data_IF_634996586323
#
_entry.id   IF_634996586323
#
_cell.length_a   1.000
_cell.length_b   1.000
_cell.length_c   1.000
_cell.angle_alpha   90.00
_cell.angle_beta   90.00
_cell.angle_gamma   90.00
#
_symmetry.space_group_name_H-M   'P 1'
#
loop_
_entity.id
_entity.type
_entity.pdbx_description
1 polymer ?
#
# COMPACT_ATOMS: atom_id res chain seq x y z
N UNK A 1 -12.83 35.22 -0.24
CA UNK A 1 -12.90 33.60 -0.97
C UNK A 1 -14.07 33.42 -0.83
N UNK A 2 -14.65 34.13 -1.70
CA UNK A 2 -16.32 33.17 -2.24
C UNK A 2 -16.84 32.91 -3.41
N UNK A 3 -15.84 33.01 -3.87
CA UNK A 3 -16.80 33.22 -5.95
C UNK A 3 -16.63 31.64 -6.33
N UNK A 4 -16.30 30.73 -5.98
CA UNK A 4 -16.30 29.45 -6.63
C UNK A 4 -17.45 28.85 -6.69
N UNK A 5 -17.76 29.05 -5.35
CA UNK A 5 -19.33 27.99 -4.92
C UNK A 5 -20.67 29.08 -5.28
N UNK A 6 -20.89 30.13 -5.75
CA UNK A 6 -21.10 30.56 -6.83
C UNK A 6 -21.43 30.85 -7.98
N UNK A 7 -20.40 30.08 -8.95
CA UNK A 7 -20.23 30.11 -10.36
C UNK A 7 -20.79 28.09 -10.59
N UNK A 8 -20.20 27.55 -9.56
CA UNK A 8 -21.16 25.81 -9.39
C UNK A 8 -22.47 26.02 -9.26
N UNK A 9 -23.19 26.77 -8.27
CA UNK A 9 -24.31 26.85 -8.09
C UNK A 9 -25.47 27.47 -9.31
N UNK A 10 -24.40 28.55 -9.79
CA UNK A 10 -25.32 29.20 -11.36
C UNK A 10 -25.43 28.18 -12.13
N UNK A 11 -23.92 27.42 -12.29
CA UNK A 11 -23.97 26.32 -13.94
C UNK A 11 -24.94 25.19 -13.36
N UNK A 12 -25.20 24.54 -12.45
CA UNK A 12 -25.94 23.73 -12.30
C UNK A 12 -27.47 24.47 -12.35
N UNK A 13 -28.23 25.25 -12.08
CA UNK A 13 -29.07 26.64 -11.97
C UNK A 13 -29.59 26.63 -13.47
N UNK A 14 -28.43 26.58 -14.42
CA UNK A 14 -28.67 26.90 -15.90
C UNK A 14 -28.74 25.76 -16.78
N UNK A 15 -28.09 24.96 -16.30
CA UNK A 15 -28.52 23.30 -16.63
C UNK A 15 -30.17 22.83 -16.50
N UNK A 16 -30.28 23.17 -15.19
CA UNK A 16 -31.60 22.88 -14.58
C UNK A 16 -32.83 23.63 -15.50
N UNK A 17 -32.31 24.75 -15.70
CA UNK A 17 -33.55 26.02 -16.02
C UNK A 17 -33.98 25.42 -17.91
N UNK A 18 -32.72 25.02 -18.47
CA UNK A 18 -32.47 24.44 -19.80
C UNK A 18 -33.27 22.96 -20.25
N UNK A 19 -33.32 22.38 -19.24
CA UNK A 19 -33.93 20.83 -18.99
C UNK A 19 -35.44 20.69 -18.52
N UNK A 20 -35.82 22.06 -17.94
CA UNK A 20 -37.13 22.16 -17.70
C UNK A 20 -37.53 23.02 -18.85
N UNK A 21 -37.22 23.68 -19.79
CA UNK A 21 -37.58 24.27 -20.92
C UNK A 21 -37.60 23.47 -21.72
N UNK A 22 -37.13 22.22 -21.92
CA UNK A 22 -37.55 21.13 -23.14
C UNK A 22 -38.73 20.39 -22.75
N UNK A 23 -39.21 20.09 -21.40
CA UNK A 23 -40.46 19.63 -21.13
C UNK A 23 -42.09 20.62 -22.05
N UNK A 24 -41.86 22.03 -22.16
CA UNK A 24 -42.61 22.87 -22.26
C UNK A 24 -43.46 23.06 -23.60
N UNK A 25 -42.80 21.96 -24.60
CA UNK A 25 -42.74 22.19 -25.98
C UNK A 25 -43.44 20.95 -26.88
N UNK A 26 -44.35 20.23 -25.86
CA UNK A 26 -45.35 18.81 -26.63
C UNK A 26 -46.88 19.39 -25.89
N UNK A 27 -47.27 20.35 -25.77
CA UNK A 27 -48.67 20.67 -25.76
C UNK A 27 -48.80 21.86 -26.12
N UNK A 28 -49.74 21.37 -27.56
CA UNK A 28 -50.17 22.11 -28.83
C UNK A 28 -50.67 21.61 -30.03
N UNK A 29 -52.28 21.10 -30.17
CA UNK A 29 -52.93 20.89 -31.69
C UNK A 29 -52.73 21.98 -32.10
N UNK A 30 -52.51 21.19 -33.90
CA UNK A 30 -52.87 21.88 -34.75
C UNK A 30 -52.70 21.12 -36.31
N UNK A 31 -53.43 20.66 -37.01
CA UNK A 31 -54.07 20.21 -38.14
C UNK A 31 -52.88 20.53 -39.69
N UNK A 32 -52.24 19.84 -39.82
CA UNK A 32 -51.53 20.42 -41.50
C UNK A 32 -50.28 20.11 -41.91
N UNK A 33 -50.65 19.36 -42.90
CA UNK A 33 -49.36 18.35 -43.60
C UNK A 33 -48.14 18.80 -44.07
N UNK A 34 -47.50 18.60 -43.33
CA UNK A 34 -45.90 18.97 -43.42
C UNK A 34 -45.22 17.66 -43.46
N UNK A 35 -44.09 17.36 -44.24
CA UNK A 35 -43.36 15.89 -44.68
C UNK A 35 -42.93 15.24 -43.26
N UNK A 36 -42.68 14.64 -42.75
CA UNK A 36 -41.64 13.63 -41.87
C UNK A 36 -40.47 13.65 -42.06
N UNK A 37 -39.56 14.50 -41.25
CA UNK A 37 -38.31 14.28 -40.47
C UNK A 37 -38.05 14.66 -39.09
N UNK A 38 -38.57 13.29 -38.92
CA UNK A 38 -38.52 12.90 -37.24
C UNK A 38 -37.02 13.57 -36.31
N UNK A 39 -37.36 14.20 -35.74
CA UNK A 39 -36.45 14.93 -35.30
C UNK A 39 -35.62 13.86 -33.80
N UNK A 40 -36.30 13.01 -33.77
CA UNK A 40 -35.85 11.87 -32.67
C UNK A 40 -34.92 10.65 -33.14
N UNK A 41 -34.90 9.87 -34.12
CA UNK A 41 -34.06 9.41 -34.66
C UNK A 41 -32.43 9.85 -34.78
N UNK A 42 -32.19 11.10 -34.82
CA UNK A 42 -30.86 11.27 -34.60
C UNK A 42 -30.15 11.75 -33.40
N UNK A 43 -30.87 12.33 -32.54
CA UNK A 43 -31.20 12.73 -31.10
C UNK A 43 -30.94 10.81 -30.07
N UNK A 44 -32.03 10.15 -30.52
CA UNK A 44 -32.08 8.51 -30.22
C UNK A 44 -30.45 7.87 -30.46
N UNK A 45 -30.35 7.89 -31.55
CA UNK A 45 -29.06 7.75 -31.97
C UNK A 45 -27.93 7.73 -31.44
N UNK A 46 -27.36 9.26 -31.63
CA UNK A 46 -26.33 10.32 -30.83
C UNK A 46 -26.21 9.73 -29.17
N UNK A 47 -27.41 9.74 -28.68
CA UNK A 47 -27.97 9.53 -27.18
C UNK A 47 -27.08 7.78 -27.14
N UNK A 48 -27.97 6.91 -27.83
CA UNK A 48 -27.39 5.54 -27.78
C UNK A 48 -26.07 5.44 -28.34
N UNK A 49 -24.92 5.91 -28.99
CA UNK A 49 -23.68 6.12 -29.60
C UNK A 49 -22.63 6.87 -28.50
N UNK A 50 -23.56 7.36 -27.65
CA UNK A 50 -22.51 8.29 -26.91
C UNK A 50 -22.39 7.09 -25.13
N UNK A 51 -23.79 6.75 -24.89
CA UNK A 51 -24.18 6.08 -24.20
C UNK A 51 -22.90 4.57 -23.74
N UNK A 52 -22.61 4.31 -25.41
CA UNK A 52 -22.12 2.72 -25.45
C UNK A 52 -20.75 3.43 -25.39
N UNK A 53 -20.30 4.98 -25.64
CA UNK A 53 -19.01 5.13 -25.53
C UNK A 53 -18.29 5.27 -24.19
N UNK A 54 -19.17 6.16 -23.92
CA UNK A 54 -19.07 6.25 -22.23
C UNK A 54 -19.42 4.88 -21.62
N UNK A 55 -20.26 4.14 -21.55
CA UNK A 55 -19.95 2.68 -20.88
C UNK A 55 -18.51 1.70 -21.16
N UNK A 56 -17.89 1.75 -22.57
CA UNK A 56 -16.93 1.35 -22.87
C UNK A 56 -15.97 1.81 -22.11
N UNK A 57 -15.79 2.95 -21.87
CA UNK A 57 -14.72 4.10 -21.16
C UNK A 57 -14.84 4.20 -19.95
N UNK A 58 -16.46 3.59 -19.37
CA UNK A 58 -16.08 3.31 -18.01
C UNK A 58 -15.36 1.39 -17.66
N UNK A 59 -16.05 0.53 -18.44
CA UNK A 59 -15.73 -0.62 -18.41
C UNK A 59 -13.96 -0.93 -18.47
N UNK A 60 -13.41 0.01 -19.40
CA UNK A 60 -12.03 0.11 -19.34
C UNK A 60 -11.34 0.61 -18.04
N UNK A 61 -11.62 1.53 -17.77
CA UNK A 61 -10.87 2.08 -16.40
C UNK A 61 -11.31 1.65 -15.50
N UNK A 62 -12.13 0.61 -15.21
CA UNK A 62 -12.33 -0.21 -14.21
C UNK A 62 -11.32 -1.57 -14.21
N UNK A 63 -11.50 -1.80 -15.68
CA UNK A 63 -10.46 -2.81 -15.96
C UNK A 63 -8.67 -2.71 -15.50
N UNK A 64 -8.47 -1.46 -15.95
CA UNK A 64 -6.85 -0.98 -15.42
C UNK A 64 -6.44 -0.93 -14.24
N UNK A 65 -7.48 0.20 -13.32
CA UNK A 65 -7.86 -0.16 -11.88
C UNK A 65 -7.81 -1.42 -11.29
N UNK A 66 -8.09 -2.46 -11.95
CA UNK A 66 -8.68 -3.73 -11.44
C UNK A 66 -7.06 -4.15 -11.73
N UNK A 67 -6.29 -4.24 -12.96
CA UNK A 67 -4.90 -4.55 -12.80
C UNK A 67 -4.06 -4.32 -11.90
N UNK A 68 -4.21 -2.66 -11.54
CA UNK A 68 -3.50 -2.39 -10.85
C UNK A 68 -3.50 -2.70 -9.61
N UNK A 69 -4.58 -2.86 -9.15
CA UNK A 69 -4.99 -3.68 -7.63
C UNK A 69 -4.61 -4.57 -7.52
N UNK A 70 -4.03 -5.42 -8.73
CA UNK A 70 -3.87 -6.87 -8.43
C UNK A 70 -2.31 -7.12 -8.33
N UNK A 71 -1.60 -6.23 -8.43
CA UNK A 71 -0.22 -5.56 -8.63
C UNK A 71 0.23 -4.92 -7.63
N UNK A 72 -0.80 -3.79 -6.70
CA UNK A 72 -0.86 -3.31 -5.52
C UNK A 72 -0.77 -4.95 -4.13
N UNK A 73 -1.99 -5.93 -4.58
CA UNK A 73 -2.24 -6.60 -3.78
C UNK A 73 -1.06 -7.86 -3.68
N UNK A 74 -0.24 -8.25 -4.76
CA UNK A 74 0.84 -8.54 -4.77
C UNK A 74 1.60 -7.79 -3.86
N UNK A 75 2.03 -6.73 -4.02
CA UNK A 75 3.12 -5.74 -3.06
C UNK A 75 2.72 -5.92 -1.76
N UNK A 76 1.20 -5.65 -1.10
CA UNK A 76 0.68 -5.73 0.04
C UNK A 76 1.57 -7.26 0.65
N UNK A 77 0.93 -8.46 0.27
CA UNK A 77 1.13 -9.45 0.20
C UNK A 77 3.10 -9.65 0.63
N UNK A 78 3.64 -9.51 -0.08
CA UNK A 78 5.59 -9.40 0.08
C UNK A 78 5.65 -8.35 1.05
N UNK A 79 4.99 -7.21 1.45
CA UNK A 79 5.32 -6.91 2.28
C UNK A 79 4.92 -7.41 3.89
N UNK A 80 3.69 -7.56 3.97
CA UNK A 80 2.68 -8.38 4.97
C UNK A 80 3.84 -9.69 5.10
N UNK A 81 4.61 -10.47 4.03
CA UNK A 81 5.10 -11.58 4.54
C UNK A 81 6.84 -10.98 5.12
N UNK A 82 7.07 -10.12 4.44
CA UNK A 82 8.39 -9.28 4.84
C UNK A 82 8.41 -8.95 6.60
N UNK A 83 7.19 -8.33 6.95
CA UNK A 83 7.30 -7.70 8.34
C UNK A 83 7.24 -9.00 8.94
N UNK A 84 6.12 -9.76 8.86
CA UNK A 84 6.38 -11.22 9.66
C UNK A 84 7.61 -11.94 9.81
N UNK A 85 8.08 -12.05 8.72
CA UNK A 85 9.67 -12.27 8.73
C UNK A 85 10.65 -11.71 9.47
N UNK A 86 10.46 -10.23 9.69
CA UNK A 86 11.28 -9.31 10.59
C UNK A 86 10.59 -9.43 11.74
N UNK A 87 9.53 -9.85 12.18
CA UNK A 87 8.74 -10.46 13.77
C UNK A 87 9.54 -11.34 13.91
N UNK A 88 9.53 -12.71 13.22
CA UNK A 88 10.34 -13.77 13.31
C UNK A 88 11.76 -13.38 13.89
N UNK A 89 12.51 -12.73 13.03
CA UNK A 89 14.19 -12.34 13.30
C UNK A 89 14.44 -11.60 14.75
N UNK A 90 13.05 -10.38 14.99
CA UNK A 90 13.13 -10.13 16.53
C UNK A 90 13.34 -11.13 17.40
N UNK A 91 12.19 -12.37 17.52
CA UNK A 91 12.21 -13.19 18.04
C UNK A 91 13.32 -14.05 18.05
N UNK A 92 14.03 -14.15 17.04
CA UNK A 92 14.95 -15.18 17.40
C UNK A 92 16.34 -14.07 17.75
N UNK A 93 16.46 -12.99 17.18
CA UNK A 93 16.81 -11.78 18.51
C UNK A 93 17.34 -12.20 19.54
N UNK A 94 15.70 -12.02 19.96
CA UNK A 94 15.96 -12.45 22.22
C UNK A 94 16.29 -13.33 22.10
N UNK A 95 15.73 -14.67 21.25
CA UNK A 95 16.35 -16.00 21.94
C UNK A 95 17.63 -15.77 22.21
N UNK A 96 18.67 -14.96 21.22
CA UNK A 96 20.21 -14.89 21.35
C UNK A 96 20.37 -14.22 22.49
N UNK A 97 19.79 -13.08 22.57
CA UNK A 97 19.70 -12.26 24.18
C UNK A 97 19.38 -13.09 25.32
N UNK A 98 18.75 -14.04 25.43
CA UNK A 98 18.44 -14.72 26.74
C UNK A 98 19.66 -15.41 26.73
N UNK A 99 20.25 -16.21 25.70
CA UNK A 99 21.50 -16.62 25.49
C UNK A 99 22.82 -16.13 26.68
N UNK A 100 22.95 -14.82 25.75
CA UNK A 100 23.99 -14.40 26.23
C UNK A 100 23.36 -14.07 27.70
N UNK A 101 22.59 -13.34 28.18
CA UNK A 101 21.50 -12.99 29.69
C UNK A 101 22.58 -14.17 30.38
N UNK A 102 22.53 -15.49 29.88
CA UNK A 102 22.55 -16.91 30.88
C UNK A 102 24.19 -16.91 30.62
N UNK A 103 25.09 -16.77 29.94
CA UNK A 103 26.61 -16.87 29.80
C UNK A 103 26.96 -15.55 30.64
N UNK A 104 26.66 -14.19 30.62
CA UNK A 104 27.32 -13.28 31.94
C UNK A 104 26.66 -13.73 33.37
N UNK A 105 25.48 -14.21 33.05
CA UNK A 105 25.22 -14.57 34.79
C UNK A 105 26.11 -15.88 35.67
N UNK A 106 26.56 -17.17 34.56
CA UNK A 106 27.04 -17.87 34.57
C UNK A 106 28.51 -17.31 35.43
N UNK A 107 29.30 -16.27 34.26
CA UNK A 107 30.42 -15.78 34.53
C UNK A 107 30.60 -15.04 35.81
N UNK A 108 29.39 -14.17 36.24
CA UNK A 108 29.60 -13.48 37.03
C UNK A 108 29.09 -14.54 38.41
N UNK A 109 28.97 -15.44 38.62
CA UNK A 109 28.59 -16.36 39.56
C UNK A 109 29.40 -17.22 39.79
N UNK A 110 30.62 -17.69 38.36
CA UNK A 110 31.44 -18.50 38.96
C UNK A 110 32.99 -16.93 39.20
N UNK A 111 33.06 -16.40 39.04
CA UNK A 111 33.84 -14.48 39.30
C UNK A 111 33.37 -15.22 40.85
N UNK A 112 32.42 -14.75 41.45
CA UNK A 112 31.80 -14.88 42.59
C UNK A 112 32.50 -15.41 43.97
N UNK A 113 32.20 -16.88 42.95
CA UNK A 113 33.24 -18.15 43.73
C UNK A 113 34.14 -18.22 43.34
N UNK A 114 35.26 -17.18 42.90
CA UNK A 114 36.37 -17.02 42.46
C UNK A 114 37.23 -18.19 42.15
N UNK A 115 35.89 -18.94 40.98
CA UNK A 115 36.31 -20.01 40.21
C UNK A 115 36.84 -18.95 38.57
N UNK A 116 36.95 -19.58 37.87
CA UNK A 116 37.06 -19.62 36.48
C UNK A 116 35.85 -20.56 35.53
N UNK A 117 35.11 -19.92 34.61
CA UNK A 117 33.79 -20.67 34.18
C UNK A 117 34.58 -21.59 32.72
N UNK A 118 34.48 -23.05 33.14
CA UNK A 118 35.20 -23.88 31.62
C UNK A 118 34.93 -22.79 30.99
N UNK A 119 35.68 -23.22 30.14
CA UNK A 119 36.03 -23.30 28.48
C UNK A 119 34.75 -24.19 27.76
N UNK A 120 34.94 -25.28 28.40
CA UNK A 120 33.51 -26.24 27.51
C UNK A 120 31.94 -25.17 27.70
N UNK A 121 31.98 -24.36 28.70
CA UNK A 121 30.45 -24.19 29.41
C UNK A 121 30.46 -22.94 28.21
N UNK A 122 31.54 -22.05 27.86
CA UNK A 122 31.59 -20.90 27.37
C UNK A 122 31.45 -21.48 25.93
N UNK A 123 31.96 -22.24 25.68
CA UNK A 123 31.83 -23.05 23.92
C UNK A 123 30.81 -23.39 23.73
N UNK A 124 29.99 -24.12 24.86
CA UNK A 124 28.54 -24.25 24.51
C UNK A 124 27.50 -23.29 24.29
N UNK A 125 27.55 -22.10 24.73
CA UNK A 125 26.97 -21.04 24.83
C UNK A 125 27.58 -19.97 23.32
N UNK A 126 28.55 -20.18 23.18
CA UNK A 126 28.54 -19.42 21.87
C UNK A 126 28.12 -20.56 20.66
N UNK A 127 28.12 -21.89 20.77
CA UNK A 127 27.72 -22.62 19.69
C UNK A 127 26.07 -22.19 19.78
N UNK A 128 25.10 -22.15 20.66
CA UNK A 128 24.09 -21.82 21.04
C UNK A 128 23.47 -20.45 20.24
N UNK A 129 24.52 -19.32 20.92
CA UNK A 129 24.35 -18.11 19.82
C UNK A 129 24.50 -18.64 18.44
N UNK A 130 25.50 -19.11 18.28
CA UNK A 130 25.84 -18.89 16.64
C UNK A 130 24.65 -19.86 15.64
N UNK A 131 24.02 -20.92 16.48
CA UNK A 131 22.83 -21.53 16.00
C UNK A 131 22.17 -20.58 16.01
N UNK A 132 21.59 -19.88 16.97
CA UNK A 132 20.72 -18.83 16.72
C UNK A 132 20.46 -17.54 15.59
N UNK A 133 21.63 -17.49 15.38
CA UNK A 133 22.28 -16.09 14.48
C UNK A 133 21.87 -16.95 12.82
N UNK A 134 22.60 -17.80 13.06
CA UNK A 134 22.16 -19.25 11.82
C UNK A 134 20.72 -19.21 11.13
N UNK A 135 19.84 -19.24 12.24
CA UNK A 135 18.99 -19.45 12.06
C UNK A 135 17.96 -17.89 11.69
N UNK A 136 18.69 -17.08 11.62
CA UNK A 136 18.24 -15.25 11.11
C UNK A 136 17.99 -15.60 9.47
N UNK A 137 19.88 -16.28 9.33
CA UNK A 137 20.06 -15.98 7.81
C UNK A 137 18.59 -17.15 7.27
N UNK A 138 18.66 -17.94 7.79
CA UNK A 138 17.57 -19.60 7.31
C UNK A 138 16.12 -18.38 7.22
N UNK A 139 15.66 -17.53 8.16
CA UNK A 139 14.91 -16.84 7.62
C UNK A 139 14.85 -15.92 6.53
N UNK A 140 15.90 -15.12 6.42
CA UNK A 140 16.10 -13.76 5.35
C UNK A 140 16.00 -14.74 3.96
N UNK A 141 17.01 -15.67 4.06
CA UNK A 141 17.33 -17.05 2.75
C UNK A 141 15.24 -17.55 2.64
N UNK A 142 14.43 -17.72 3.34
CA UNK A 142 13.60 -18.10 2.89
C UNK A 142 12.16 -17.29 2.32
N UNK A 143 12.60 -15.97 2.19
CA UNK A 143 12.23 -14.90 2.08
C UNK A 143 12.54 -14.41 0.34
N UNK A 144 13.31 -15.06 0.12
CA UNK A 144 13.59 -15.06 -1.67
C UNK A 144 12.68 -15.58 -2.55
N UNK A 145 11.80 -14.41 -2.90
CA UNK A 145 10.73 -15.16 -3.93
C UNK A 145 11.07 -15.10 -5.25
N UNK A 146 12.46 -14.63 -5.53
CA UNK A 146 13.30 -14.53 -6.91
C UNK A 146 12.64 -13.31 -7.69
N UNK A 147 12.07 -12.12 -6.57
CA UNK A 147 12.40 -10.61 -7.59
C UNK A 147 12.58 -9.64 -6.85
N UNK A 148 12.37 -9.72 -5.49
CA UNK A 148 12.45 -8.94 -4.19
C UNK A 148 12.76 -9.45 -2.70
N UNK A 149 13.38 -8.93 -2.19
CA UNK A 149 14.28 -9.54 -0.65
C UNK A 149 14.60 -8.35 -0.03
N UNK A 150 13.47 -7.95 0.75
CA UNK A 150 13.05 -6.55 1.76
C UNK A 150 14.14 -6.77 2.82
N UNK A 151 14.63 -8.13 2.81
CA UNK A 151 15.22 -8.40 4.48
C UNK A 151 16.83 -8.29 3.48
N UNK A 152 17.37 -8.81 2.91
CA UNK A 152 18.69 -8.59 2.04
C UNK A 152 19.23 -6.87 1.75
N UNK A 153 18.47 -6.15 1.71
CA UNK A 153 18.39 -4.47 1.64
C UNK A 153 17.84 -4.04 0.17
N UNK A 154 17.11 -5.13 -0.55
CA UNK A 154 16.13 -4.85 -1.88
C UNK A 154 15.31 -3.91 -1.47
N UNK A 155 14.58 -3.20 -2.73
CA UNK A 155 13.69 -2.39 -2.26
C UNK A 155 12.65 -2.77 -3.49
N UNK A 156 11.02 -2.46 -2.86
CA UNK A 156 10.06 -2.71 -3.47
C UNK A 156 9.13 -1.34 -4.12
N UNK A 157 9.31 -0.92 -5.63
CA UNK A 157 8.47 -0.06 -5.80
C UNK A 157 7.01 -0.28 -6.08
N UNK A 158 6.02 0.18 -5.31
CA UNK A 158 4.70 0.10 -5.69
C UNK A 158 4.43 1.44 -6.56
N UNK A 159 3.99 1.64 -7.23
CA UNK A 159 3.21 1.84 -8.66
C UNK A 159 1.79 2.14 -8.03
N UNK A 160 1.32 3.33 -7.88
CA UNK A 160 -0.17 3.74 -8.17
C UNK A 160 -0.84 4.83 -9.52
N UNK A 161 -0.38 4.17 -10.31
CA UNK A 161 -0.67 4.97 -12.00
C UNK A 161 -1.81 4.95 -11.53
N UNK A 162 -2.91 5.56 -11.98
CA UNK A 162 -4.35 5.59 -12.00
C UNK A 162 -5.45 5.62 -10.88
N UNK A 163 -4.53 6.11 -9.84
CA UNK A 163 -5.13 5.88 -8.89
C UNK A 163 -4.62 7.34 -8.03
N UNK A 164 -3.13 8.01 -8.01
CA UNK A 164 -2.95 8.42 -7.51
C UNK A 164 -1.65 9.65 -8.73
N UNK A 165 -0.99 8.50 -9.02
CA UNK A 165 -0.18 8.23 -10.44
C UNK A 165 1.35 8.67 -9.45
N UNK A 166 1.22 8.35 -8.39
CA UNK A 166 2.61 8.05 -7.66
C UNK A 166 2.81 6.72 -7.38
N UNK A 167 4.13 6.73 -6.56
CA UNK A 167 4.77 5.61 -6.45
C UNK A 167 5.40 6.04 -4.89
N UNK A 168 5.21 4.63 -4.29
CA UNK A 168 6.17 4.39 -2.87
C UNK A 168 6.99 3.27 -3.07
N UNK A 169 8.81 3.69 -2.71
CA UNK A 169 9.44 3.00 -2.56
C UNK A 169 9.53 2.57 -1.06
N UNK A 170 9.22 1.04 -1.24
CA UNK A 170 9.34 0.95 0.42
C UNK A 170 11.09 0.31 0.65
N UNK A 171 11.79 0.56 1.40
CA UNK A 171 13.25 0.36 1.14
C UNK A 171 13.53 -1.10 2.41
N UNK A 172 14.04 -2.24 2.05
CA UNK A 172 14.64 -2.67 2.64
C UNK A 172 15.66 -2.21 3.57
N UNK A 173 16.13 -3.61 4.52
CA UNK A 173 17.26 -3.46 5.16
C UNK A 173 18.14 -4.99 5.00
N UNK A 174 19.55 -4.70 5.17
CA UNK A 174 20.23 -6.31 5.30
C UNK A 174 20.32 -6.68 6.93
N UNK A 175 19.31 -7.70 7.01
CA UNK A 175 18.76 -7.91 8.60
C UNK A 175 19.85 -9.95 8.48
N UNK A 176 20.40 -9.93 7.47
CA UNK A 176 21.31 -11.07 7.95
C UNK A 176 22.50 -10.88 8.68
N UNK A 177 23.09 -12.35 9.35
CA UNK A 177 24.26 -11.78 10.43
C UNK A 177 25.07 -11.02 9.91
N UNK A 178 25.71 -10.82 8.43
CA UNK A 178 26.53 -9.76 8.21
C UNK A 178 26.46 -8.62 7.96
N UNK A 179 24.68 -8.30 7.59
CA UNK A 179 24.31 -7.27 7.68
C UNK A 179 23.78 -6.56 8.79
N UNK A 180 23.97 -7.22 10.00
CA UNK A 180 23.71 -6.89 11.47
C UNK A 180 24.69 -6.60 12.29
N UNK A 181 25.73 -7.18 11.55
CA UNK A 181 27.26 -6.63 11.71
C UNK A 181 27.69 -7.56 12.79
N UNK A 182 27.08 -9.11 12.69
CA UNK A 182 27.74 -10.04 13.25
C UNK A 182 28.54 -11.08 12.11
N UNK A 183 30.16 -11.14 12.31
CA UNK A 183 30.92 -11.72 11.68
C UNK A 183 30.52 -12.78 11.61
N UNK A 184 31.25 -13.63 10.59
CA UNK A 184 31.87 -14.73 11.32
C UNK A 184 31.47 -16.17 11.99
N UNK A 185 31.81 -15.98 13.12
CA UNK A 185 31.18 -17.14 14.20
C UNK A 185 31.97 -16.23 15.46
N UNK A 186 30.75 -16.43 17.00
CA UNK A 186 31.62 -15.58 17.95
C UNK A 186 32.22 -16.97 18.66
N UNK A 187 33.19 -16.98 19.61
CA UNK A 187 33.65 -17.39 20.39
C UNK A 187 33.55 -16.77 21.46
N UNK A 188 33.36 -16.99 22.74
CA UNK A 188 33.04 -16.45 23.85
C UNK A 188 34.36 -17.01 24.78
N UNK A 189 35.56 -16.63 24.90
CA UNK A 189 36.93 -16.85 25.67
C UNK A 189 36.96 -15.92 26.96
N UNK A 190 36.12 -14.85 26.98
CA UNK A 190 36.39 -14.01 28.04
C UNK A 190 34.94 -13.22 27.99
N UNK A 191 34.54 -12.32 29.02
CA UNK A 191 33.57 -11.34 29.49
C UNK A 191 33.45 -10.18 28.60
N UNK A 192 34.70 -9.57 28.20
CA UNK A 192 34.47 -9.34 27.01
C UNK A 192 33.71 -9.11 25.42
N UNK A 193 34.18 -10.58 25.75
CA UNK A 193 33.45 -11.03 23.84
C UNK A 193 32.01 -10.92 24.22
N UNK A 194 31.42 -11.50 25.32
CA UNK A 194 29.92 -12.03 25.71
C UNK A 194 29.50 -10.43 25.77
N UNK A 195 30.23 -9.77 26.54
CA UNK A 195 29.39 -7.79 26.78
C UNK A 195 29.56 -7.49 25.00
N UNK A 196 30.30 -7.65 23.99
CA UNK A 196 30.21 -7.14 23.02
C UNK A 196 29.46 -7.59 21.38
N UNK A 197 29.22 -9.09 22.18
CA UNK A 197 28.09 -9.84 21.64
C UNK A 197 26.59 -9.04 21.77
N UNK A 198 26.21 -8.88 23.20
CA UNK A 198 25.41 -8.42 24.04
C UNK A 198 24.71 -6.90 23.31
N UNK A 199 25.94 -6.03 23.27
CA UNK A 199 26.17 -4.77 22.67
C UNK A 199 25.31 -4.88 20.80
N UNK A 200 26.22 -5.78 20.42
CA UNK A 200 26.08 -5.62 18.59
C UNK A 200 23.74 -6.48 19.06
N UNK A 201 23.77 -7.28 19.79
CA UNK A 201 22.32 -7.94 20.09
C UNK A 201 21.48 -6.71 19.85
N UNK A 202 21.19 -5.89 20.83
CA UNK A 202 21.03 -4.54 21.29
C UNK A 202 20.88 -3.46 19.97
N UNK A 203 21.90 -3.11 19.12
CA UNK A 203 22.43 -3.13 18.24
C UNK A 203 20.97 -3.10 17.19
N UNK A 204 21.18 -4.48 17.05
CA UNK A 204 20.41 -5.52 16.16
C UNK A 204 18.71 -5.56 15.94
N UNK A 205 18.68 -5.80 16.99
CA UNK A 205 17.47 -5.78 17.84
C UNK A 205 16.53 -4.13 17.71
N UNK A 206 17.26 -3.32 18.16
CA UNK A 206 16.69 -1.61 17.67
C UNK A 206 16.60 -1.38 16.06
N UNK A 207 17.55 -1.93 15.16
CA UNK A 207 17.81 -1.62 13.61
C UNK A 207 16.21 -2.55 13.33
N UNK A 208 16.01 -3.57 13.67
CA UNK A 208 14.82 -5.00 13.16
C UNK A 208 13.79 -4.21 13.61
N UNK A 209 13.57 -3.57 14.78
CA UNK A 209 12.16 -2.90 14.97
C UNK A 209 12.41 -1.86 14.06
N UNK A 210 13.42 -1.08 14.10
CA UNK A 210 12.71 0.63 13.06
C UNK A 210 12.25 -0.26 11.76
N UNK A 211 12.87 -1.04 11.33
CA UNK A 211 12.38 -1.73 9.74
C UNK A 211 11.22 -2.13 10.02
N UNK A 212 10.69 -2.83 11.26
CA UNK A 212 9.20 -3.15 11.25
C UNK A 212 8.14 -1.96 11.45
N UNK A 213 8.57 -1.26 12.37
CA UNK A 213 7.91 0.16 12.21
C UNK A 213 7.65 0.68 10.80
N UNK A 214 8.79 1.23 10.09
CA UNK A 214 8.81 1.53 8.66
C UNK A 214 7.89 0.19 7.70
N UNK A 215 8.21 -0.45 7.67
CA UNK A 215 7.13 -1.53 6.63
C UNK A 215 5.34 -1.13 7.45
N UNK A 216 5.02 -1.50 8.43
CA UNK A 216 4.06 -0.88 9.24
C UNK A 216 3.51 0.12 8.88
N UNK A 217 4.02 1.30 8.96
CA UNK A 217 3.94 2.82 7.95
C UNK A 217 3.64 2.55 6.67
N UNK A 218 4.54 2.29 5.95
CA UNK A 218 4.45 1.76 4.10
C UNK A 218 3.08 0.71 4.12
N UNK A 219 2.82 -0.39 4.84
CA UNK A 219 1.94 -0.66 4.51
C UNK A 219 0.14 0.09 4.82
N UNK A 220 0.70 0.73 5.76
CA UNK A 220 -1.00 1.82 6.17
C UNK A 220 -1.11 2.54 4.81
N UNK A 221 -0.17 3.01 4.36
CA UNK A 221 -0.38 4.01 3.32
C UNK A 221 -0.25 3.10 2.11
N UNK A 222 0.02 2.27 1.71
CA UNK A 222 -0.50 1.17 0.35
C UNK A 222 -1.74 0.70 0.56
N UNK A 223 -2.51 0.09 1.76
CA UNK A 223 -3.93 -0.26 2.43
C UNK A 223 -4.72 1.33 2.51
N UNK A 224 -4.22 1.94 2.44
CA UNK A 224 -5.33 3.22 2.36
C UNK A 224 -5.41 3.32 1.20
N UNK A 225 -4.36 3.39 0.36
CA UNK A 225 -5.00 3.68 -1.50
C UNK A 225 -5.32 2.44 -1.73
N UNK A 226 -5.04 1.23 -1.39
CA UNK A 226 -5.37 -0.23 -2.48
C UNK A 226 -7.35 0.16 -1.88
N UNK A 227 -8.08 0.52 -0.60
CA UNK A 227 -9.11 0.57 -0.04
C UNK A 227 -9.84 1.57 -1.28
N UNK A 228 -9.29 2.76 -1.26
CA UNK A 228 -10.21 3.74 -1.65
C UNK A 228 -9.85 3.55 -3.44
N UNK A 229 -9.12 2.57 -4.20
CA UNK A 229 -8.94 2.37 -5.46
C UNK A 229 -10.45 1.02 -5.44
N UNK A 230 -10.03 0.12 -4.35
CA UNK A 230 -11.37 -1.21 -4.34
C UNK A 230 -12.69 -0.67 -4.64
N UNK A 231 -13.09 0.51 -3.76
CA UNK A 231 -14.15 1.04 -3.62
C UNK A 231 -14.18 2.12 -4.89
N UNK A 232 -13.29 2.57 -5.45
CA UNK A 232 -13.96 3.14 -6.81
C UNK A 232 -13.91 2.74 -8.06
N UNK A 233 -13.19 1.50 -8.06
CA UNK A 233 -13.83 0.42 -9.06
C UNK A 233 -14.76 -0.55 -8.67
N UNK A 234 -15.42 -0.39 -7.47
CA UNK A 234 -17.02 -1.02 -7.27
C UNK A 234 -17.75 -0.14 -7.88
N UNK A 235 -17.21 1.63 -7.46
CA UNK A 235 -18.94 2.42 -8.01
C UNK A 235 -18.92 2.38 -9.26
N UNK A 236 -17.46 2.55 -10.37
CA UNK A 236 -17.70 2.39 -11.25
C UNK A 236 -18.02 0.95 -12.33
N UNK A 237 -18.09 -0.24 -11.52
CA UNK A 237 -18.65 -1.31 -12.32
C UNK A 237 -20.11 -0.67 -11.80
N UNK A 238 -20.74 -0.23 -10.69
CA UNK A 238 -22.20 0.13 -10.34
C UNK A 238 -22.48 1.25 -11.48
N UNK A 239 -21.80 1.82 -11.87
CA UNK A 239 -22.25 2.75 -13.07
C UNK A 239 -22.11 2.13 -13.96
N UNK A 240 -21.49 1.60 -14.47
CA UNK A 240 -21.52 0.88 -16.02
C UNK A 240 -22.68 -0.50 -15.81
N UNK A 241 -22.70 -1.01 -14.94
CA UNK A 241 -24.10 -1.45 -14.83
C UNK A 241 -25.41 -1.15 -15.00
N UNK A 242 -25.59 0.21 -14.36
CA UNK A 242 -26.79 0.70 -14.31
C UNK A 242 -26.96 1.30 -15.86
N UNK A 243 -25.56 2.03 -16.50
CA UNK A 243 -25.83 2.30 -18.17
C UNK A 243 -26.44 1.23 -19.03
N UNK A 244 -26.36 -0.54 -18.79
CA UNK A 244 -26.75 -1.34 -19.05
C UNK A 244 -28.32 -2.01 -19.27
N UNK A 245 -28.50 -1.47 -17.90
CA UNK A 245 -30.15 -2.12 -17.75
C UNK A 245 -31.85 -1.07 -17.94
N UNK A 246 -31.15 0.26 -18.66
CA UNK A 246 -32.61 1.51 -18.06
C UNK A 246 -32.31 2.35 -18.49
N UNK A 247 -32.73 2.80 -20.01
CA UNK A 247 -32.94 4.37 -20.87
C UNK A 247 -33.29 5.42 -20.58
N UNK A 248 -33.08 5.49 -18.82
CA UNK A 248 -33.60 6.76 -17.96
C UNK A 248 -32.78 6.92 -16.78
N UNK A 249 -31.76 5.91 -16.17
CA UNK A 249 -30.86 6.36 -15.51
C UNK A 249 -29.89 6.76 -16.29
N UNK A 250 -29.16 6.69 -16.99
CA UNK A 250 -28.45 7.28 -18.45
C UNK A 250 -27.58 8.59 -17.73
N UNK A 251 -28.22 9.33 -17.04
CA UNK A 251 -27.61 10.82 -16.67
C UNK A 251 -27.23 10.78 -15.31
N UNK A 252 -27.72 9.80 -14.24
CA UNK A 252 -27.62 9.60 -12.62
C UNK A 252 -26.27 8.67 -12.98
N UNK A 253 -26.08 7.65 -13.72
CA UNK A 253 -25.24 6.97 -13.64
C UNK A 253 -23.94 7.32 -14.20
N UNK A 254 -24.16 8.42 -15.80
CA UNK A 254 -22.87 9.09 -15.88
C UNK A 254 -22.33 9.97 -15.02
N UNK A 255 -23.47 10.59 -14.11
CA UNK A 255 -23.05 11.79 -13.48
C UNK A 255 -21.96 11.40 -12.47
N UNK A 256 -22.72 9.74 -11.48
CA UNK A 256 -22.11 9.33 -10.82
C UNK A 256 -20.35 8.73 -10.81
N UNK A 257 -20.46 8.14 -11.87
CA UNK A 257 -19.39 7.91 -12.99
C UNK A 257 -18.32 9.19 -13.23
N UNK A 258 -18.87 9.91 -13.34
CA UNK A 258 -17.82 11.31 -14.10
C UNK A 258 -17.25 11.71 -12.63
N UNK A 259 -18.34 11.66 -11.52
CA UNK A 259 -17.86 12.13 -9.97
C UNK A 259 -16.65 10.98 -9.28
N UNK A 260 -16.73 9.96 -9.93
CA UNK A 260 -15.80 8.91 -9.79
C UNK A 260 -14.62 9.34 -10.19
N UNK A 261 -14.49 9.59 -11.57
CA UNK A 261 -13.57 10.03 -12.86
C UNK A 261 -12.74 11.22 -11.85
N UNK A 262 -13.72 12.32 -11.42
CA UNK A 262 -12.96 13.57 -10.49
C UNK A 262 -12.61 13.24 -9.56
N UNK A 263 -13.45 12.14 -8.53
CA UNK A 263 -13.08 11.84 -7.36
C UNK A 263 -11.52 11.83 -7.40
N UNK A 264 -11.28 10.61 -8.34
CA UNK A 264 -9.64 10.10 -9.02
C UNK A 264 -8.83 10.87 -8.88
N UNK A 265 -8.91 11.99 -10.32
CA UNK A 265 -8.37 12.98 -10.26
C UNK A 265 -8.20 13.76 -9.21
N UNK A 266 -8.91 14.57 -8.52
CA UNK A 266 -8.93 15.21 -7.00
C UNK A 266 -8.46 14.51 -5.94
N UNK A 267 -7.91 13.12 -5.93
CA UNK A 267 -7.55 12.00 -4.84
C UNK A 267 -5.79 12.38 -5.09
N UNK A 268 -5.50 11.90 -6.30
CA UNK A 268 -4.21 11.98 -7.31
C UNK A 268 -3.70 13.28 -6.79
N UNK A 269 -4.05 14.59 -6.50
CA UNK A 269 -3.74 16.00 -6.10
C UNK A 269 -3.79 16.25 -4.42
N UNK A 270 -4.51 15.71 -4.10
CA UNK A 270 -5.02 15.87 -2.14
C UNK A 270 -3.83 14.44 -1.78
N UNK A 271 -3.50 13.67 -2.49
CA UNK A 271 -2.89 12.53 -1.89
C UNK A 271 -1.20 13.06 -1.97
N UNK A 272 -0.94 13.78 -3.03
CA UNK A 272 0.14 14.54 -3.34
C UNK A 272 0.83 15.42 -2.43
N UNK A 273 -0.25 16.64 -1.97
CA UNK A 273 -0.05 17.36 -0.92
C UNK A 273 0.31 16.57 0.70
N UNK A 274 -0.36 15.81 1.03
CA UNK A 274 -0.19 15.07 1.87
C UNK A 274 1.13 14.65 2.43
N UNK A 275 1.95 13.80 1.27
CA UNK A 275 3.12 13.38 1.13
C UNK A 275 4.07 14.59 0.93
N UNK A 276 3.91 15.75 0.40
CA UNK A 276 4.84 16.86 0.46
C UNK A 276 4.58 17.57 1.90
N UNK A 277 3.96 17.61 2.57
CA UNK A 277 4.05 17.82 4.09
C UNK A 277 4.46 16.76 5.06
N UNK A 278 4.50 15.41 5.12
CA UNK A 278 4.89 14.45 5.27
C UNK A 278 6.67 14.69 5.45
N UNK A 279 7.14 14.97 3.88
CA UNK A 279 8.62 15.16 3.96
C UNK A 279 8.64 16.64 4.84
N UNK A 280 8.14 17.48 4.56
CA UNK A 280 8.28 18.67 5.18
C UNK A 280 8.32 18.94 6.89
N UNK A 281 7.59 17.74 7.47
CA UNK A 281 7.98 17.51 9.01
C UNK A 281 8.85 16.02 9.05
N UNK A 282 9.61 15.44 7.87
CA UNK A 282 10.90 14.82 8.53
C UNK A 282 11.95 15.62 8.26
N UNK A 283 12.03 17.00 7.90
CA UNK A 283 12.85 18.07 7.82
C UNK A 283 13.02 19.28 8.85
#
# INVERSE_FOLDING_TARGET
>A
MTSSSSIITTALRSTLQNLARSDQYSSGSNTGSVASKSPSQGRVIQDVTDISSNAQTLNHKASELQAHLNVINRNVAVLESSGQAVRDVTAQLRKADVVIGRALAQLAQDANAAKQTSKAVLADFAKNFNADLNSIDSIVAKQDNGQVNLLRGDALETSFTGIANTSLVTQGADITREGLGFGKDFTFESLSDVARASDLLRSAIEGVKGLDVAFQVDLEEIQTKQDFAAGTVETLLAGFEGLGGLGQADEGANLLAQQASLLLASSDEALVSEEQQSLLNLF
#
